data_IF_842613051109
#
_entry.id   IF_842613051109
#
_cell.length_a   1.000
_cell.length_b   1.000
_cell.length_c   1.000
_cell.angle_alpha   90.00
_cell.angle_beta   90.00
_cell.angle_gamma   90.00
#
_symmetry.space_group_name_H-M   'P 1'
#
loop_
_entity.id
_entity.type
_entity.pdbx_description
1 polymer ?
#
# COMPACT_ATOMS: atom_id res chain seq x y z
N UNK A 1 -5.20 -13.60 5.69
CA UNK A 1 -3.50 -13.05 5.85
C UNK A 1 -3.92 -12.33 7.23
N UNK A 2 -2.71 -12.61 7.85
CA UNK A 2 -2.01 -11.20 8.63
C UNK A 2 -0.60 -10.91 8.54
N UNK A 3 -0.56 -9.58 8.51
CA UNK A 3 1.06 -9.45 7.86
C UNK A 3 1.41 -8.22 9.74
N UNK A 4 2.68 -8.51 9.70
CA UNK A 4 2.86 -7.38 11.03
C UNK A 4 4.29 -7.04 10.75
N UNK A 5 4.97 -5.61 10.82
CA UNK A 5 5.75 -5.02 10.50
C UNK A 5 6.17 -3.87 11.61
N UNK A 6 7.49 -3.92 12.11
CA UNK A 6 7.88 -3.46 13.05
C UNK A 6 8.67 -2.59 12.16
N UNK A 7 8.75 -0.81 12.87
CA UNK A 7 9.86 0.13 12.51
C UNK A 7 9.05 1.48 13.21
N UNK A 8 9.94 2.51 12.75
CA UNK A 8 9.72 3.53 12.93
C UNK A 8 8.89 4.45 12.45
N UNK A 9 7.21 4.61 12.48
CA UNK A 9 6.42 5.05 11.70
C UNK A 9 6.79 6.81 11.42
N UNK A 10 6.81 7.59 12.81
CA UNK A 10 6.81 8.79 13.13
C UNK A 10 8.29 9.57 12.75
N UNK A 11 9.72 8.59 12.86
CA UNK A 11 10.53 9.32 12.99
C UNK A 11 11.25 9.82 14.07
N UNK A 12 10.74 8.96 15.34
CA UNK A 12 11.24 9.68 16.05
C UNK A 12 12.34 8.77 17.22
N UNK A 13 12.56 7.73 16.57
CA UNK A 13 13.49 6.31 16.99
C UNK A 13 12.40 5.07 17.76
N UNK A 14 11.15 5.48 17.73
CA UNK A 14 10.15 4.67 18.24
C UNK A 14 10.16 3.53 17.38
N UNK A 15 9.64 2.16 18.30
CA UNK A 15 9.57 0.63 17.83
C UNK A 15 7.62 1.04 17.50
N UNK A 16 7.16 1.69 16.59
CA UNK A 16 5.65 1.77 16.31
C UNK A 16 5.49 0.46 15.07
N UNK A 17 4.49 -0.23 14.75
CA UNK A 17 4.14 -1.29 13.99
C UNK A 17 3.68 -1.00 13.04
N UNK A 18 2.87 -1.42 11.79
CA UNK A 18 2.08 -1.88 11.13
C UNK A 18 1.75 -3.04 10.66
N UNK A 19 0.06 -3.19 10.59
CA UNK A 19 -0.71 -4.65 10.59
C UNK A 19 -1.01 -4.63 9.56
N UNK A 20 -1.30 -5.58 8.29
CA UNK A 20 -1.87 -5.78 7.24
C UNK A 20 -2.87 -6.66 7.53
N UNK A 21 -4.58 -6.64 7.49
CA UNK A 21 -4.87 -8.29 7.43
C UNK A 21 -6.29 -7.99 6.23
N UNK A 22 -6.23 -9.16 6.37
CA UNK A 22 -7.67 -9.66 5.25
C UNK A 22 -9.12 -9.59 6.21
N UNK A 23 -9.73 -9.13 5.40
CA UNK A 23 -10.80 -9.24 6.81
C UNK A 23 -11.74 -10.71 6.55
N UNK A 24 -12.51 -10.88 7.98
CA UNK A 24 -13.09 -12.67 7.18
C UNK A 24 -13.89 -12.92 5.75
N UNK A 25 -13.87 -13.56 5.37
CA UNK A 25 -14.47 -13.99 4.43
C UNK A 25 -15.55 -14.70 4.32
N UNK A 26 -16.97 -13.73 3.43
CA UNK A 26 -18.29 -14.45 3.76
C UNK A 26 -18.63 -15.26 2.45
N UNK A 27 -17.99 -16.42 2.76
CA UNK A 27 -17.94 -17.55 1.67
C UNK A 27 -16.85 -17.62 0.49
N UNK A 28 -17.50 -18.69 -0.65
CA UNK A 28 -16.34 -19.21 -1.08
C UNK A 28 -16.44 -17.96 -2.77
N UNK A 29 -14.83 -17.53 -2.31
CA UNK A 29 -14.59 -16.47 -3.32
C UNK A 29 -14.35 -17.55 -4.99
N UNK A 30 -14.18 -16.14 -6.31
CA UNK A 30 -13.75 -17.20 -6.77
C UNK A 30 -11.99 -15.82 -7.45
N UNK A 31 -11.55 -16.26 -8.32
CA UNK A 31 -10.72 -15.09 -8.61
C UNK A 31 -11.20 -13.82 -9.19
N UNK A 32 -10.50 -12.53 -8.40
CA UNK A 32 -10.56 -11.36 -8.44
C UNK A 32 -12.00 -10.87 -7.96
N UNK A 33 -12.05 -12.00 -7.02
CA UNK A 33 -13.40 -11.59 -5.64
C UNK A 33 -13.04 -11.17 -4.26
N UNK A 34 -13.43 -10.79 -3.67
CA UNK A 34 -12.76 -10.23 -2.40
C UNK A 34 -12.70 -9.08 -1.63
N UNK A 35 -13.09 -8.73 -0.42
CA UNK A 35 -13.13 -7.42 -0.45
C UNK A 35 -11.21 -6.95 -0.09
N UNK A 36 -11.01 -5.74 -0.11
CA UNK A 36 -9.60 -5.48 -0.01
C UNK A 36 -9.28 -5.50 1.42
N UNK A 37 -7.28 -5.29 1.49
CA UNK A 37 -7.24 -5.58 3.10
C UNK A 37 -7.36 -4.60 3.40
N UNK A 38 -7.49 -4.76 4.73
CA UNK A 38 -7.29 -3.31 6.04
C UNK A 38 -5.49 -3.39 6.24
N UNK A 39 -5.11 -2.21 6.72
CA UNK A 39 -3.69 -1.88 7.00
C UNK A 39 -4.12 -0.47 7.91
N UNK A 40 -3.14 -1.14 8.92
CA UNK A 40 -3.38 -0.42 10.27
C UNK A 40 -2.28 0.34 10.81
N UNK A 41 -1.67 1.60 10.82
CA UNK A 41 -0.43 2.44 11.32
C UNK A 41 -1.07 2.50 12.99
N UNK A 42 0.10 2.09 13.77
CA UNK A 42 0.00 1.77 15.06
C UNK A 42 1.18 2.53 15.61
N UNK A 43 1.32 3.86 16.54
CA UNK A 43 2.18 4.28 17.24
C UNK A 43 2.14 4.26 18.33
N UNK A 44 3.77 4.26 18.73
CA UNK A 44 3.76 4.17 20.77
C UNK A 44 3.55 5.32 21.22
N UNK A 45 2.61 5.37 22.24
CA UNK A 45 2.36 6.40 22.49
C UNK A 45 3.46 6.18 24.30
N UNK A 46 3.15 7.83 24.67
CA UNK A 46 4.26 7.96 25.77
C UNK A 46 4.31 7.02 27.22
N UNK A 47 3.42 5.86 26.97
CA UNK A 47 3.26 4.64 28.18
C UNK A 47 3.69 3.75 27.59
N UNK A 48 4.25 3.78 26.35
CA UNK A 48 4.98 2.43 25.64
C UNK A 48 3.73 1.90 24.73
N UNK A 49 2.52 1.81 24.70
CA UNK A 49 1.47 1.57 24.31
C UNK A 49 1.53 1.92 22.81
N UNK A 50 0.98 0.48 21.72
CA UNK A 50 0.67 0.57 20.86
C UNK A 50 -1.00 1.44 20.82
N UNK A 51 -1.14 2.47 19.79
CA UNK A 51 -2.71 2.94 20.22
C UNK A 51 -2.79 2.76 18.18
N UNK A 52 -3.20 3.08 18.01
CA UNK A 52 -4.22 2.79 16.38
C UNK A 52 -4.02 4.38 15.79
N UNK A 53 -3.82 4.76 14.94
CA UNK A 53 -2.98 6.12 14.50
C UNK A 53 -3.80 6.38 13.44
N UNK A 54 -3.87 5.60 12.36
CA UNK A 54 -4.42 5.54 10.79
C UNK A 54 -5.18 3.76 10.61
N UNK A 55 -5.83 3.94 9.76
CA UNK A 55 -6.60 3.31 8.69
C UNK A 55 -6.62 3.03 7.64
N UNK A 56 -6.44 2.31 6.38
CA UNK A 56 -7.10 2.29 5.04
C UNK A 56 -7.27 0.91 5.19
N UNK A 57 -8.57 0.87 3.82
CA UNK A 57 -8.90 -0.60 3.39
C UNK A 57 -9.23 -0.66 2.16
N UNK A 58 -8.73 0.28 1.31
CA UNK A 58 -8.67 0.46 -0.19
C UNK A 58 -6.98 0.25 -0.77
N UNK A 59 -6.12 0.55 -0.22
CA UNK A 59 -4.23 0.06 -0.56
C UNK A 59 -4.38 -1.06 -0.89
N UNK A 60 -4.43 -1.79 -0.30
CA UNK A 60 -4.08 -3.51 -0.44
C UNK A 60 -5.06 -4.45 -1.02
N UNK A 61 -5.56 -4.85 -2.59
CA UNK A 61 -6.60 -5.17 -3.02
C UNK A 61 -6.81 -6.98 -2.18
N UNK A 62 -7.54 -7.71 -2.82
CA UNK A 62 -7.91 -9.21 -2.16
C UNK A 62 -6.73 -9.81 -2.07
N UNK A 63 -6.74 -11.29 -1.51
CA UNK A 63 -5.67 -11.90 -1.53
C UNK A 63 -6.10 -13.11 -2.94
N UNK A 64 -7.17 -12.54 -3.72
CA UNK A 64 -7.60 -13.02 -5.28
C UNK A 64 -7.18 -12.08 -6.03
N UNK A 65 -6.91 -10.88 -6.19
CA UNK A 65 -7.13 -10.17 -7.04
C UNK A 65 -5.91 -9.60 -7.46
N UNK A 66 -5.22 -10.68 -7.55
CA UNK A 66 -3.71 -9.91 -8.57
C UNK A 66 -3.37 -10.71 -10.32
N UNK A 67 -4.86 -11.79 -10.56
CA UNK A 67 -5.07 -12.02 -11.21
C UNK A 67 -4.22 -13.76 -11.26
N UNK A 68 -3.79 -14.04 -12.70
CA UNK A 68 -2.53 -15.00 -12.86
C UNK A 68 -1.32 -15.22 -11.61
N UNK A 69 -1.28 -13.97 -11.97
CA UNK A 69 0.47 -13.95 -10.64
C UNK A 69 -0.02 -14.08 -9.27
N UNK A 70 -1.42 -14.18 -8.86
CA UNK A 70 -1.94 -14.73 -7.44
C UNK A 70 -2.24 -13.53 -6.58
N UNK A 71 -1.58 -13.43 -5.52
CA UNK A 71 -1.77 -12.59 -4.35
C UNK A 71 -1.15 -11.12 -4.46
N UNK A 72 -1.93 -10.03 -4.74
CA UNK A 72 -1.28 -8.42 -5.16
C UNK A 72 -0.73 -8.53 -3.89
N UNK A 73 -0.26 -8.86 -2.63
CA UNK A 73 0.49 -8.38 -1.39
C UNK A 73 1.69 -8.52 -1.95
N UNK A 74 2.36 -7.45 -1.99
CA UNK A 74 4.11 -8.02 -2.36
C UNK A 74 4.74 -8.02 -1.16
N UNK A 75 4.68 -6.95 0.12
CA UNK A 75 5.35 -6.25 1.34
C UNK A 75 4.96 -5.01 1.71
N UNK A 76 4.51 -4.71 3.18
CA UNK A 76 4.70 -3.54 3.79
C UNK A 76 6.57 -3.44 4.30
N UNK A 77 6.88 -1.81 4.21
CA UNK A 77 8.12 -1.62 4.89
C UNK A 77 7.95 -0.61 5.48
N UNK A 78 8.39 -0.16 6.80
CA UNK A 78 8.68 1.17 7.40
C UNK A 78 10.20 1.74 7.31
N UNK A 79 10.40 2.89 6.67
CA UNK A 79 11.57 3.44 7.03
C UNK A 79 11.48 4.34 8.22
N UNK A 80 12.18 5.18 8.34
CA UNK A 80 12.43 6.25 10.12
C UNK A 80 11.58 7.29 9.10
N UNK A 81 10.32 7.46 9.62
CA UNK A 81 9.22 8.34 9.46
C UNK A 81 8.71 8.17 7.91
N UNK A 82 8.36 6.64 7.55
CA UNK A 82 8.04 6.38 5.78
C UNK A 82 7.37 5.06 5.66
N UNK A 83 6.25 4.93 5.34
CA UNK A 83 5.58 3.69 5.04
C UNK A 83 5.58 3.18 3.45
N UNK A 84 6.09 2.04 2.72
CA UNK A 84 5.97 2.10 1.81
C UNK A 84 4.86 0.51 1.87
N UNK A 85 3.97 0.94 0.96
CA UNK A 85 3.07 -0.80 0.34
C UNK A 85 3.12 -1.33 -1.00
N UNK A 86 3.81 -2.39 -1.37
CA UNK A 86 3.95 -2.79 -2.67
C UNK A 86 2.97 -3.85 -2.78
N UNK A 87 2.35 -3.60 -3.93
CA UNK A 87 1.22 -4.26 -4.90
C UNK A 87 1.85 -4.79 -6.02
N UNK A 88 1.17 -6.24 -6.82
CA UNK A 88 1.60 -6.68 -7.90
C UNK A 88 0.63 -7.23 -8.60
N UNK A 89 0.69 -7.29 -10.01
CA UNK A 89 -0.29 -8.57 -10.23
C UNK A 89 -0.42 -8.46 -11.63
N UNK A 90 -1.44 -9.27 -12.43
CA UNK A 90 -1.69 -9.47 -13.77
C UNK A 90 -0.86 -10.97 -14.20
N UNK A 91 -0.61 -10.77 -15.72
CA UNK A 91 -0.37 -12.11 -16.36
C UNK A 91 0.75 -12.25 -17.14
N UNK A 92 0.65 -12.23 -18.31
CA UNK A 92 1.64 -11.45 -19.42
C UNK A 92 2.63 -10.25 -19.15
N UNK A 93 1.44 -9.26 -18.52
CA UNK A 93 1.91 -8.28 -18.10
C UNK A 93 1.72 -8.33 -16.53
N UNK A 94 2.70 -7.80 -16.14
CA UNK A 94 2.99 -7.59 -14.73
C UNK A 94 2.75 -6.77 -14.21
N UNK A 95 1.93 -6.03 -13.98
CA UNK A 95 1.97 -4.45 -13.19
C UNK A 95 2.50 -4.38 -11.87
N UNK A 96 3.14 -3.62 -11.48
CA UNK A 96 3.07 -3.54 -9.56
C UNK A 96 2.79 -1.88 -9.55
N UNK A 97 2.88 -1.54 -8.16
CA UNK A 97 2.60 -0.49 -7.35
C UNK A 97 3.23 -0.25 -6.28
N UNK A 98 4.26 0.48 -6.19
CA UNK A 98 4.69 0.71 -4.61
C UNK A 98 4.26 2.74 -4.48
N UNK A 99 3.19 2.51 -3.37
CA UNK A 99 2.95 3.64 -2.30
C UNK A 99 3.62 4.37 -1.17
N UNK A 100 4.31 5.14 -1.29
CA UNK A 100 4.71 5.44 -0.12
C UNK A 100 4.08 6.79 0.07
N UNK A 101 4.27 6.59 1.82
CA UNK A 101 3.46 7.79 2.54
C UNK A 101 4.43 8.13 3.83
N UNK A 102 4.60 9.40 3.92
CA UNK A 102 5.49 10.29 4.90
C UNK A 102 5.16 10.61 6.01
N UNK A 103 5.39 10.48 7.18
CA UNK A 103 4.68 11.34 8.71
C UNK A 103 5.22 13.01 8.21
N UNK A 104 4.14 13.61 8.48
CA UNK A 104 3.69 14.99 8.59
C UNK A 104 3.26 15.20 9.79
N UNK A 105 4.73 15.68 10.81
CA UNK A 105 4.37 16.35 12.17
C UNK A 105 3.29 17.24 12.33
N UNK A 106 3.27 18.76 11.39
CA UNK A 106 2.44 19.10 11.89
C UNK A 106 1.04 18.80 11.90
N UNK A 107 0.78 17.57 11.25
CA UNK A 107 -0.33 17.56 11.33
C UNK A 107 -1.39 15.85 11.80
N UNK A 108 0.13 15.35 12.82
CA UNK A 108 0.58 14.07 13.29
C UNK A 108 -0.01 13.04 12.59
N UNK A 109 0.27 12.91 10.96
CA UNK A 109 -0.69 11.65 10.53
C UNK A 109 0.60 11.35 9.01
N UNK A 110 0.45 10.42 7.96
CA UNK A 110 1.11 10.22 7.00
C UNK A 110 0.15 10.80 5.89
N UNK A 111 1.22 11.26 5.16
CA UNK A 111 1.08 12.00 3.44
C UNK A 111 1.25 11.43 2.58
N UNK A 112 0.94 11.33 1.48
CA UNK A 112 1.19 10.23 0.03
C UNK A 112 2.06 11.03 -0.06
N UNK A 113 3.30 10.59 -0.26
CA UNK A 113 4.81 11.30 -0.90
C UNK A 113 4.78 11.23 -2.58
N UNK A 114 4.88 9.72 -2.49
CA UNK A 114 5.07 9.28 -3.83
C UNK A 114 4.09 7.80 -4.39
N UNK A 115 4.06 7.70 -6.10
CA UNK A 115 3.31 6.42 -6.13
C UNK A 115 4.25 6.09 -7.10
N UNK A 116 5.02 5.21 -7.23
CA UNK A 116 5.51 4.38 -8.24
C UNK A 116 4.67 3.33 -8.96
N UNK A 117 4.66 3.72 -10.19
CA UNK A 117 3.51 2.49 -11.04
C UNK A 117 4.48 2.14 -12.31
N UNK A 118 4.53 0.92 -12.77
CA UNK A 118 4.74 0.29 -14.27
C UNK A 118 4.08 -1.22 -14.47
N UNK A 119 4.77 -1.44 -15.52
CA UNK A 119 4.29 -2.86 -16.14
C UNK A 119 5.41 -2.91 -16.59
N UNK A 120 5.47 -4.65 -16.96
CA UNK A 120 6.48 -5.62 -17.64
C UNK A 120 5.83 -6.77 -18.56
N UNK A 121 6.23 -6.59 -19.55
CA UNK A 121 5.56 -7.70 -20.44
C UNK A 121 6.94 -8.67 -20.44
N UNK A 122 6.27 -9.91 -19.60
CA UNK A 122 7.18 -11.18 -19.59
C UNK A 122 7.65 -11.88 -20.49
N UNK A 123 7.14 -11.63 -21.93
CA UNK A 123 7.54 -12.27 -22.47
C UNK A 123 8.38 -11.34 -23.75
N UNK A 124 8.21 -10.21 -23.73
CA UNK A 124 9.07 -9.37 -25.03
C UNK A 124 10.43 -8.35 -23.90
N UNK A 125 10.03 -8.77 -22.27
CA UNK A 125 11.10 -7.92 -21.31
C UNK A 125 11.27 -6.65 -21.63
N UNK A 126 10.11 -6.07 -21.96
CA UNK A 126 9.28 -4.38 -21.83
C UNK A 126 9.03 -4.18 -21.06
N UNK A 127 9.93 -2.79 -20.76
CA UNK A 127 9.14 -2.14 -19.23
C UNK A 127 8.74 -0.47 -19.54
N UNK A 128 7.49 -0.13 -19.06
CA UNK A 128 7.03 1.08 -18.86
C UNK A 128 6.90 1.40 -17.45
N UNK A 129 7.27 2.47 -17.24
CA UNK A 129 6.94 3.23 -15.14
C UNK A 129 6.61 4.67 -15.50
N UNK A 130 5.76 4.69 -14.52
CA UNK A 130 5.31 6.19 -13.91
C UNK A 130 5.83 6.84 -12.61
N UNK A 131 5.99 8.15 -12.44
CA UNK A 131 6.07 8.21 -11.11
C UNK A 131 5.00 9.07 -10.71
N UNK A 132 4.50 9.58 -9.75
CA UNK A 132 3.35 10.94 -9.52
C UNK A 132 4.05 11.03 -7.85
N UNK A 133 4.08 12.13 -8.02
CA UNK A 133 4.08 12.91 -6.38
C UNK A 133 2.77 13.58 -6.04
N UNK A 134 3.21 14.76 -5.15
CA UNK A 134 1.41 15.66 -4.78
C UNK A 134 1.17 16.75 -5.86
N UNK A 135 2.26 17.19 -7.04
CA UNK A 135 1.98 17.71 -8.02
C UNK A 135 0.92 17.40 -8.89
N UNK A 136 0.92 15.84 -8.83
CA UNK A 136 -0.14 15.06 -9.91
C UNK A 136 -1.76 14.88 -9.05
N UNK A 137 -1.46 14.14 -7.79
CA UNK A 137 -2.46 13.61 -6.64
C UNK A 137 -3.09 15.06 -5.61
N UNK A 138 -2.38 16.15 -5.49
CA UNK A 138 -2.73 16.93 -4.48
C UNK A 138 -1.98 16.61 -3.08
N UNK A 139 -3.03 17.15 -1.44
CA UNK A 139 -2.28 16.38 -0.62
C UNK A 139 -3.58 15.36 0.04
N UNK A 140 -3.07 14.49 0.20
CA UNK A 140 -4.08 13.26 0.40
C UNK A 140 -3.03 12.17 1.58
N UNK A 141 -4.05 12.69 2.85
CA UNK A 141 -3.43 11.65 3.77
C UNK A 141 -3.89 10.25 3.46
N UNK A 142 -3.30 9.01 4.42
CA UNK A 142 -2.44 7.80 4.61
C UNK A 142 -4.32 7.05 4.27
N UNK A 143 -5.16 7.61 5.53
CA UNK A 143 -6.95 7.29 6.11
C UNK A 143 -7.34 7.44 4.91
N UNK A 144 -7.41 8.74 3.48
CA UNK A 144 -8.39 9.10 2.79
C UNK A 144 -7.70 8.29 1.65
N UNK A 145 -6.59 7.80 1.34
CA UNK A 145 -5.77 7.39 -0.48
C UNK A 145 -6.61 6.58 -0.70
N UNK A 146 -6.87 6.56 -1.73
CA UNK A 146 -7.55 5.55 -2.78
C UNK A 146 -7.42 5.31 -4.21
N UNK A 147 -6.28 4.03 -4.65
CA UNK A 147 -5.81 4.20 -5.46
C UNK A 147 -6.28 4.44 -7.09
N UNK A 148 -8.05 4.61 -6.91
CA UNK A 148 -8.72 4.23 -7.72
C UNK A 148 -8.79 5.96 -8.40
N UNK A 149 -8.33 6.73 -7.22
CA UNK A 149 -8.60 7.98 -7.24
C UNK A 149 -6.83 8.70 -8.10
N UNK A 150 -6.00 7.75 -8.34
CA UNK A 150 -4.93 8.12 -9.26
C UNK A 150 -4.86 8.43 -10.79
N UNK A 151 -4.35 9.13 -11.37
CA UNK A 151 -4.11 8.86 -13.20
C UNK A 151 -4.06 7.75 -13.30
N UNK A 152 -4.18 7.46 -15.06
CA UNK A 152 -4.06 6.06 -15.28
C UNK A 152 -2.59 5.30 -15.08
N UNK A 153 -2.35 4.08 -14.85
CA UNK A 153 -1.43 3.51 -15.02
C UNK A 153 -0.44 3.20 -16.27
N UNK A 154 0.69 3.37 -16.70
CA UNK A 154 1.22 2.54 -17.93
C UNK A 154 1.25 1.35 -18.16
N UNK A 155 0.32 1.40 -19.35
CA UNK A 155 0.06 0.20 -20.34
C UNK A 155 0.69 0.12 -21.16
N UNK A 156 0.43 -1.61 -21.95
CA UNK A 156 0.61 -1.72 -22.95
C UNK A 156 -0.11 -1.17 -24.27
N UNK A 157 0.44 -1.21 -25.31
CA UNK A 157 -0.98 -1.03 -26.38
C UNK A 157 -1.18 -2.73 -27.31
#
# INVERSE_FOLDING_TARGET
MVDTVHGDLTGRGASDALIVFSPAATGPQSLGDGSARTVILLVRDASGRLQNAAENARIVPCERCGGVAGDPYAYARIAAGTVTLAVAGGSRERWFHDYVFRYAPERATWQLDQVIRGVTDTQTGQQKQAVLTAADFGDIGFADFDPATLPAAPVFD
#
